data_IF_476670913963
#
_entry.id   IF_476670913963
#
_cell.length_a   1.000
_cell.length_b   1.000
_cell.length_c   1.000
_cell.angle_alpha   90.00
_cell.angle_beta   90.00
_cell.angle_gamma   90.00
#
_symmetry.space_group_name_H-M   'P 1'
#
loop_
_entity.id
_entity.type
_entity.pdbx_description
1 polymer ?
#
# COMPACT_ATOMS: atom_id res chain seq x y z
N UNK A 1 6.93 -14.33 1.44
CA UNK A 1 5.93 -12.87 1.14
C UNK A 1 4.59 -13.01 0.57
N UNK A 2 4.21 -13.83 -0.79
CA UNK A 2 2.84 -13.57 -1.43
C UNK A 2 2.17 -14.17 -0.43
N UNK A 3 2.61 -15.84 0.21
CA UNK A 3 2.34 -16.43 1.42
C UNK A 3 1.41 -15.72 2.84
N UNK A 4 2.71 -15.24 3.03
CA UNK A 4 2.25 -14.19 4.22
C UNK A 4 1.28 -13.44 4.12
N UNK A 5 0.84 -12.63 2.90
CA UNK A 5 0.21 -11.43 2.95
C UNK A 5 -1.14 -11.80 2.22
N UNK A 6 -1.05 -13.49 1.44
CA UNK A 6 -2.41 -13.98 1.57
C UNK A 6 -3.22 -14.51 2.67
N UNK A 7 -2.14 -15.02 3.66
CA UNK A 7 -2.81 -15.58 5.08
C UNK A 7 -3.28 -14.61 5.92
N UNK A 8 -2.31 -13.05 6.24
CA UNK A 8 -2.87 -12.19 6.40
C UNK A 8 -4.80 -11.64 5.99
N UNK A 9 -4.39 -11.74 4.52
CA UNK A 9 -5.88 -11.22 4.11
C UNK A 9 -7.08 -12.15 4.06
N UNK A 10 -6.37 -13.43 4.13
CA UNK A 10 -7.87 -14.12 4.32
C UNK A 10 -8.47 -13.80 5.56
N UNK A 11 -7.68 -14.15 6.83
CA UNK A 11 -7.53 -14.08 8.47
C UNK A 11 -8.57 -12.59 8.33
N UNK A 12 -7.95 -11.55 7.99
CA UNK A 12 -8.62 -10.34 8.37
C UNK A 12 -10.27 -10.21 7.54
N UNK A 13 -9.90 -11.05 6.29
CA UNK A 13 -11.68 -10.73 5.80
C UNK A 13 -12.44 -11.72 6.50
N UNK A 14 -11.77 -12.83 6.61
CA UNK A 14 -12.54 -14.01 7.41
C UNK A 14 -13.20 -13.50 8.80
N UNK A 15 -12.06 -12.92 9.41
CA UNK A 15 -12.12 -12.18 11.01
C UNK A 15 -13.49 -11.06 11.01
N UNK A 16 -13.43 -10.27 9.62
CA UNK A 16 -14.47 -8.94 9.57
C UNK A 16 -15.39 -9.51 9.16
N UNK A 17 -15.22 -10.61 8.45
CA UNK A 17 -16.93 -10.83 7.67
C UNK A 17 -17.30 -12.09 9.22
N UNK A 18 -16.72 -12.34 9.60
CA UNK A 18 -17.35 -12.49 11.57
C UNK A 18 -18.03 -11.68 12.21
N UNK A 19 -17.19 -10.91 12.82
CA UNK A 19 -17.81 -9.82 13.25
C UNK A 19 -18.62 -9.04 13.02
N UNK A 20 -18.60 -8.81 11.36
CA UNK A 20 -19.88 -8.40 10.67
C UNK A 20 -21.43 -9.44 10.73
N UNK A 21 -20.92 -10.46 10.79
CA UNK A 21 -22.49 -10.83 10.83
C UNK A 21 -22.73 -10.92 12.58
N UNK A 22 -21.85 -11.50 13.22
CA UNK A 22 -22.13 -11.38 15.00
C UNK A 22 -23.05 -9.79 14.96
N UNK A 23 -22.24 -8.57 14.64
CA UNK A 23 -22.65 -7.62 15.15
C UNK A 23 -23.97 -7.05 14.01
N UNK A 24 -24.22 -7.74 13.12
CA UNK A 24 -25.49 -7.87 12.30
C UNK A 24 -26.71 -7.45 13.40
N UNK A 25 -26.88 -8.25 14.82
CA UNK A 25 -28.03 -8.22 15.33
C UNK A 25 -28.35 -7.48 15.91
N UNK A 26 -26.88 -6.52 16.79
CA UNK A 26 -27.08 -5.31 17.24
C UNK A 26 -27.09 -4.28 16.29
N UNK A 27 -27.00 -4.06 15.04
CA UNK A 27 -27.03 -3.00 14.02
C UNK A 27 -28.09 -2.70 12.80
N UNK A 28 -28.92 -2.90 13.90
CA UNK A 28 -30.65 -3.12 13.34
C UNK A 28 -31.02 -1.82 12.95
N UNK A 29 -30.72 -0.76 12.66
CA UNK A 29 -31.34 0.56 12.36
C UNK A 29 -30.80 1.95 11.53
N UNK A 30 -29.10 1.74 11.65
CA UNK A 30 -28.76 3.04 11.15
C UNK A 30 -27.09 3.02 10.64
N UNK A 31 -26.39 2.21 10.70
CA UNK A 31 -25.34 2.21 9.88
C UNK A 31 -24.87 0.83 9.18
N UNK A 32 -23.97 1.13 7.86
CA UNK A 32 -23.76 0.23 6.82
C UNK A 32 -22.12 -0.10 7.24
N UNK A 33 -21.99 -1.74 6.97
CA UNK A 33 -20.91 -2.18 7.09
C UNK A 33 -19.32 -1.58 7.16
N UNK A 34 -19.60 -0.92 6.03
CA UNK A 34 -18.24 0.00 5.33
C UNK A 34 -18.06 1.07 5.97
N UNK A 35 -19.19 1.19 6.83
CA UNK A 35 -18.99 2.64 7.69
C UNK A 35 -18.30 2.35 8.95
N UNK A 36 -18.33 1.42 9.66
CA UNK A 36 -17.94 0.90 10.34
C UNK A 36 -16.28 0.57 10.34
N UNK A 37 -16.02 -0.35 9.03
CA UNK A 37 -14.99 -0.25 8.66
C UNK A 37 -14.09 1.05 8.48
N UNK A 38 -14.93 1.89 8.22
CA UNK A 38 -14.60 3.64 8.07
C UNK A 38 -13.93 4.00 9.18
N UNK A 39 -14.74 4.07 10.54
CA UNK A 39 -15.38 4.88 11.56
C UNK A 39 -15.05 4.09 12.77
N UNK A 40 -14.13 3.31 13.94
CA UNK A 40 -14.88 3.03 15.04
C UNK A 40 -14.86 3.89 15.66
N UNK A 41 -16.26 3.53 16.81
CA UNK A 41 -16.77 4.05 17.38
C UNK A 41 -15.43 4.80 18.82
N UNK A 42 -15.95 5.58 19.14
CA UNK A 42 -14.63 6.26 20.31
C UNK A 42 -14.73 5.22 21.44
N UNK A 43 -13.42 4.68 21.70
CA UNK A 43 -13.07 3.59 22.96
C UNK A 43 -13.11 2.52 22.58
N UNK A 44 -13.16 2.29 21.30
CA UNK A 44 -13.01 0.22 21.11
C UNK A 44 -11.44 0.21 21.79
N UNK A 45 -11.91 -0.43 22.40
CA UNK A 45 -10.77 -1.30 23.18
C UNK A 45 -9.83 -2.15 21.86
N UNK A 46 -8.86 -1.96 22.34
CA UNK A 46 -7.94 -3.25 20.95
C UNK A 46 -7.61 -4.10 21.07
N UNK A 47 -8.87 -4.99 21.16
CA UNK A 47 -8.77 -6.66 21.20
C UNK A 47 -9.70 -7.16 20.80
N UNK A 48 -9.84 -8.10 19.86
CA UNK A 48 -10.60 -8.91 19.22
C UNK A 48 -9.78 -9.76 17.84
N UNK A 49 -10.50 -10.21 17.41
CA UNK A 49 -10.02 -11.42 16.04
C UNK A 49 -9.27 -10.07 14.63
N UNK A 50 -10.01 -9.37 14.91
CA UNK A 50 -9.40 -8.00 13.49
C UNK A 50 -8.07 -7.34 14.23
N UNK A 51 -8.05 -7.27 15.34
CA UNK A 51 -6.38 -6.50 15.85
C UNK A 51 -6.00 -7.96 16.02
N UNK A 52 -5.67 -8.90 16.41
CA UNK A 52 -4.41 -10.05 16.12
C UNK A 52 -4.22 -10.14 14.98
N UNK A 53 -5.00 -9.92 13.80
CA UNK A 53 -4.62 -9.99 12.17
C UNK A 53 -3.87 -8.78 11.94
N UNK A 54 -4.21 -7.73 12.28
CA UNK A 54 -3.66 -6.64 12.57
C UNK A 54 -2.15 -6.28 12.94
N UNK A 55 -2.06 -7.36 13.87
CA UNK A 55 -0.45 -7.30 14.51
C UNK A 55 0.10 -8.26 13.85
N UNK A 56 -0.12 -9.29 13.03
CA UNK A 56 0.33 -10.24 12.09
C UNK A 56 0.77 -9.47 10.88
N UNK A 57 0.33 -8.52 10.19
CA UNK A 57 0.55 -7.74 9.54
C UNK A 57 1.43 -6.54 10.21
N UNK A 58 1.57 -6.26 10.73
CA UNK A 58 2.79 -5.26 11.67
C UNK A 58 3.88 -6.30 11.99
N UNK A 59 3.91 -7.17 12.00
CA UNK A 59 5.26 -8.01 12.35
C UNK A 59 5.65 -8.57 10.67
N UNK A 60 4.37 -8.89 9.93
CA UNK A 60 5.34 -9.07 8.48
C UNK A 60 6.09 -7.72 7.96
N UNK A 61 5.91 -6.47 8.32
CA UNK A 61 5.84 -5.44 8.24
C UNK A 61 8.19 -5.72 8.57
N UNK A 62 8.43 -6.21 10.29
CA UNK A 62 9.20 -6.21 10.39
C UNK A 62 10.27 -7.25 9.64
N UNK A 63 9.54 -8.56 9.04
CA UNK A 63 10.25 -9.43 8.21
C UNK A 63 10.44 -8.34 6.69
N UNK A 64 9.97 -7.95 6.49
CA UNK A 64 9.94 -6.89 5.20
C UNK A 64 11.45 -5.91 5.32
N UNK A 65 11.49 -5.52 6.81
CA UNK A 65 12.49 -4.74 7.03
C UNK A 65 13.90 -5.36 7.33
N UNK A 66 13.76 -6.60 7.59
CA UNK A 66 15.28 -6.89 8.01
C UNK A 66 15.37 -7.81 6.51
N UNK A 67 14.52 -8.20 5.76
CA UNK A 67 15.11 -8.65 4.15
C UNK A 67 16.00 -7.54 3.54
N UNK A 68 15.48 -6.13 3.72
CA UNK A 68 16.00 -5.03 3.28
C UNK A 68 17.23 -5.33 3.85
N UNK A 69 17.32 -5.20 5.30
CA UNK A 69 19.02 -5.16 5.62
C UNK A 69 19.83 -5.80 5.52
N UNK A 70 19.27 -7.16 5.35
CA UNK A 70 20.21 -8.35 4.89
C UNK A 70 20.74 -7.81 3.18
N UNK A 71 19.91 -7.41 2.31
CA UNK A 71 19.99 -6.73 1.19
C UNK A 71 21.29 -5.90 1.21
N UNK A 72 21.28 -4.91 1.86
CA UNK A 72 22.52 -3.62 2.31
C UNK A 72 23.86 -4.67 2.90
N UNK A 73 23.72 -5.45 3.67
CA UNK A 73 24.50 -6.40 4.44
C UNK A 73 25.26 -6.71 3.34
N UNK A 74 24.63 -7.66 2.22
CA UNK A 74 25.17 -8.51 0.66
C UNK A 74 25.84 -7.44 -0.33
N UNK A 75 25.94 -6.18 0.28
CA UNK A 75 26.64 -4.34 -0.53
C UNK A 75 25.97 -4.73 -1.91
N UNK A 76 24.55 -5.22 -2.45
CA UNK A 76 23.67 -4.79 -3.35
C UNK A 76 23.40 -3.51 -3.56
N UNK A 77 23.75 -2.76 -4.20
CA UNK A 77 22.77 -1.46 -4.78
C UNK A 77 21.28 -1.04 -4.42
N UNK A 78 21.15 -0.77 -3.34
CA UNK A 78 19.73 -0.21 -2.59
C UNK A 78 19.35 1.23 -3.13
N UNK A 79 17.83 0.96 -3.35
CA UNK A 79 17.39 2.20 -3.52
C UNK A 79 17.08 2.77 -2.40
N UNK A 80 18.19 3.59 -1.64
CA UNK A 80 17.49 4.39 -0.31
C UNK A 80 16.12 4.91 -0.31
N UNK A 81 15.53 4.95 -1.63
CA UNK A 81 13.87 5.17 -1.38
C UNK A 81 13.62 3.86 -0.91
N UNK A 82 13.77 2.55 -1.03
CA UNK A 82 12.85 1.48 -0.69
C UNK A 82 13.30 1.07 0.96
N UNK A 83 14.37 1.74 1.37
CA UNK A 83 14.32 1.57 2.92
C UNK A 83 13.77 2.76 3.45
N UNK A 84 13.85 3.93 3.41
CA UNK A 84 12.57 5.29 3.85
C UNK A 84 11.34 4.45 3.99
N UNK A 85 10.36 4.24 2.83
CA UNK A 85 8.90 3.53 2.31
C UNK A 85 9.21 1.99 3.08
N UNK A 86 9.95 1.53 3.54
CA UNK A 86 10.18 0.71 4.29
C UNK A 86 9.77 0.71 6.11
N UNK A 87 10.58 1.80 6.28
CA UNK A 87 10.48 2.35 7.47
C UNK A 87 9.25 3.34 7.74
N UNK A 88 8.65 4.04 6.85
CA UNK A 88 7.94 4.50 7.14
C UNK A 88 6.40 4.01 7.27
N UNK A 89 6.31 2.97 6.52
CA UNK A 89 5.33 1.86 6.23
C UNK A 89 5.30 1.40 7.77
N UNK A 90 5.76 0.48 8.13
CA UNK A 90 6.30 -0.34 9.62
C UNK A 90 5.99 1.06 10.89
N UNK A 91 6.61 2.26 10.54
CA UNK A 91 5.86 3.34 11.38
C UNK A 91 4.46 3.20 11.68
N UNK A 92 3.86 3.78 10.64
CA UNK A 92 2.68 3.81 10.16
C UNK A 92 1.73 2.92 11.03
N UNK A 93 2.35 1.47 10.60
CA UNK A 93 1.40 0.39 11.21
C UNK A 93 1.33 -0.03 12.78
N UNK A 94 2.54 0.47 13.42
CA UNK A 94 2.68 0.88 15.05
C UNK A 94 1.62 2.02 15.16
N UNK A 95 1.40 2.75 14.91
CA UNK A 95 0.39 4.09 15.15
C UNK A 95 -1.12 3.45 14.82
N UNK A 96 -1.14 2.76 13.73
CA UNK A 96 -2.52 2.06 13.84
C UNK A 96 -2.34 1.37 14.51
N UNK A 97 -1.63 0.59 15.40
CA UNK A 97 -2.30 -0.58 16.64
C UNK A 97 -2.62 0.88 17.92
N UNK A 98 -1.50 1.44 18.26
CA UNK A 98 -1.74 2.37 19.62
C UNK A 98 -2.78 3.28 19.20
N UNK A 99 -3.17 3.56 18.37
CA UNK A 99 -3.95 4.70 18.39
C UNK A 99 -5.48 3.79 17.64
N UNK A 100 -5.35 2.54 17.67
CA UNK A 100 -6.86 1.72 16.92
C UNK A 100 -7.30 2.39 15.50
N UNK A 101 -6.48 3.22 14.94
CA UNK A 101 -7.27 3.59 13.84
C UNK A 101 -8.10 3.56 12.83
N UNK A 102 -9.00 3.93 12.94
CA UNK A 102 -10.25 4.43 11.75
C UNK A 102 -9.43 4.00 10.72
N UNK A 103 -10.01 3.27 9.83
CA UNK A 103 -10.00 3.01 8.42
C UNK A 103 -8.25 1.33 8.54
N UNK A 104 -7.81 1.47 9.49
CA UNK A 104 -6.50 0.47 9.29
C UNK A 104 -7.40 -0.81 8.76
N UNK A 105 -8.04 -1.50 9.15
CA UNK A 105 -8.54 -3.03 8.26
C UNK A 105 -8.75 -2.52 7.08
N UNK A 106 -9.10 -1.96 6.40
CA UNK A 106 -9.58 -1.62 4.98
C UNK A 106 -8.53 -1.55 4.43
N UNK A 107 -7.70 -0.81 5.26
CA UNK A 107 -5.93 -0.35 4.20
C UNK A 107 -5.00 -1.74 4.29
N UNK A 108 -4.91 -2.37 5.22
CA UNK A 108 -4.54 -3.96 5.35
C UNK A 108 -5.08 -4.55 4.59
N UNK A 109 -6.26 -4.32 4.25
CA UNK A 109 -7.23 -5.68 3.49
C UNK A 109 -6.44 -5.33 1.95
N UNK A 110 -6.78 -3.99 1.26
CA UNK A 110 -6.37 -3.45 -0.04
C UNK A 110 -4.86 -3.43 -0.11
N UNK A 111 -4.27 -3.51 0.98
CA UNK A 111 -2.81 -3.59 0.74
C UNK A 111 -1.94 -5.00 0.61
N UNK A 112 -2.82 -5.73 1.45
CA UNK A 112 -2.37 -7.52 1.19
C UNK A 112 -2.76 -7.69 0.72
N UNK A 113 -3.98 -7.33 -0.01
CA UNK A 113 -4.10 -8.25 -1.31
C UNK A 113 -3.53 -7.76 -2.90
N UNK A 114 -3.22 -6.68 -2.28
CA UNK A 114 -2.27 -6.32 -3.66
C UNK A 114 -0.77 -6.83 -3.59
N UNK A 115 -0.34 -6.97 -2.72
CA UNK A 115 0.80 -7.37 -2.14
C UNK A 115 0.92 -8.68 -2.83
N UNK A 116 -0.01 -9.61 -2.51
CA UNK A 116 -0.26 -10.87 -2.60
C UNK A 116 -0.07 -10.96 -4.56
N UNK A 117 -1.05 -10.08 -5.30
CA UNK A 117 -0.52 -10.50 -6.40
C UNK A 117 1.22 -10.05 -6.81
N UNK A 118 1.64 -8.64 -6.83
CA UNK A 118 2.61 -8.72 -6.63
C UNK A 118 3.60 -9.48 -6.66
N UNK A 119 3.84 -9.54 -5.09
CA UNK A 119 4.67 -11.18 -4.86
C UNK A 119 4.27 -12.59 -5.55
N UNK A 120 3.25 -12.68 -6.20
CA UNK A 120 2.45 -13.79 -6.94
C UNK A 120 3.55 -14.15 -8.06
N UNK A 121 3.16 -12.50 -8.63
CA UNK A 121 3.52 -12.26 -10.17
C UNK A 121 5.00 -12.77 -10.01
N UNK A 122 6.14 -12.03 -9.49
CA UNK A 122 7.33 -11.78 -9.07
C UNK A 122 7.59 -13.51 -9.10
N UNK A 123 6.74 -13.83 -8.25
CA UNK A 123 7.12 -15.65 -8.22
C UNK A 123 6.96 -16.53 -9.58
N UNK A 124 5.58 -16.20 -10.29
CA UNK A 124 5.26 -16.62 -11.06
C UNK A 124 6.69 -16.83 -12.24
N UNK A 125 6.82 -14.90 -12.32
CA UNK A 125 8.03 -14.71 -13.42
C UNK A 125 9.84 -15.32 -13.06
N UNK A 126 9.65 -15.54 -11.48
CA UNK A 126 10.73 -16.27 -11.29
C UNK A 126 11.00 -17.79 -11.44
N UNK A 127 9.95 -18.38 -11.50
CA UNK A 127 9.51 -19.64 -11.84
C UNK A 127 10.09 -20.15 -13.67
N UNK A 128 9.89 -18.87 -14.40
CA UNK A 128 10.66 -19.10 -15.76
C UNK A 128 8.75 -19.08 -16.74
N UNK A 129 7.76 -18.94 -15.95
CA UNK A 129 6.84 -18.85 -17.14
C UNK A 129 6.92 -16.91 -17.25
N UNK A 130 5.90 -17.09 -18.60
CA UNK A 130 5.73 -16.14 -19.57
C UNK A 130 5.74 -14.80 -18.91
N UNK A 131 6.20 -13.22 -18.65
CA UNK A 131 5.64 -12.42 -18.27
C UNK A 131 4.83 -11.66 -19.05
N UNK A 132 4.09 -11.24 -18.39
CA UNK A 132 2.82 -10.04 -18.91
C UNK A 132 4.13 -8.88 -19.44
N UNK A 133 3.85 -8.74 -20.94
CA UNK A 133 3.86 -7.48 -22.07
C UNK A 133 3.89 -6.51 -21.27
N UNK A 134 3.44 -6.08 -20.24
CA UNK A 134 3.11 -4.59 -19.15
C UNK A 134 3.60 -4.51 -18.35
N UNK A 135 3.94 -3.38 -18.04
CA UNK A 135 4.47 -3.12 -16.83
C UNK A 135 3.21 -3.56 -15.33
N UNK A 136 2.70 -4.48 -14.88
CA UNK A 136 1.82 -4.98 -14.46
C UNK A 136 1.48 -4.30 -12.86
N UNK A 137 2.62 -4.53 -12.55
CA UNK A 137 3.26 -4.36 -10.89
C UNK A 137 3.40 -3.04 -10.58
N UNK A 138 3.52 -2.15 -11.89
CA UNK A 138 3.37 -0.63 -11.77
C UNK A 138 2.33 -0.04 -11.30
N UNK A 139 0.96 -0.70 -12.64
CA UNK A 139 -0.13 -0.49 -12.52
C UNK A 139 -0.88 -1.03 -11.60
N UNK A 140 -1.19 -1.96 -10.85
CA UNK A 140 -1.01 -2.45 -9.23
C UNK A 140 -0.39 -1.35 -8.30
N UNK A 141 0.46 -1.02 -8.15
CA UNK A 141 1.11 -0.11 -7.43
C UNK A 141 0.46 1.60 -7.64
N UNK A 142 0.03 1.62 -8.78
CA UNK A 142 -0.46 3.10 -9.08
C UNK A 142 -2.24 2.89 -8.29
N UNK A 143 -2.93 1.63 -8.74
CA UNK A 143 -4.47 1.34 -8.09
C UNK A 143 -4.42 1.62 -6.58
N UNK A 144 -3.33 0.76 -5.81
CA UNK A 144 -2.99 1.02 -4.80
C UNK A 144 -2.89 2.10 -3.83
N UNK A 145 -2.06 3.09 -4.76
CA UNK A 145 -2.01 4.29 -3.95
C UNK A 145 -3.05 4.90 -4.64
N UNK A 146 -3.67 4.99 -5.14
CA UNK A 146 -5.31 6.29 -5.51
C UNK A 146 -6.21 5.31 -4.63
N UNK A 147 -6.08 4.25 -4.12
CA UNK A 147 -7.23 3.94 -3.90
C UNK A 147 -7.04 4.11 -2.60
N UNK A 148 -5.97 4.06 -2.10
CA UNK A 148 -5.31 4.57 -0.42
C UNK A 148 -5.79 6.23 -0.43
N UNK A 149 -5.50 6.91 -1.50
CA UNK A 149 -5.76 8.39 -1.55
C UNK A 149 -7.38 8.71 -1.11
N UNK A 150 -8.80 7.81 -2.32
CA UNK A 150 -9.95 8.17 -2.09
C UNK A 150 -9.97 7.50 -0.59
N UNK A 151 -9.48 6.45 -0.04
CA UNK A 151 -10.14 6.09 1.06
C UNK A 151 -9.71 7.44 2.41
N UNK A 152 -8.44 7.75 2.34
CA UNK A 152 -8.53 8.51 3.52
C UNK A 152 -9.13 9.93 2.86
N UNK A 153 -9.29 10.61 2.06
CA UNK A 153 -10.64 11.54 1.54
C UNK A 153 -12.18 11.37 2.19
N UNK A 154 -12.55 9.97 1.74
CA UNK A 154 -13.36 9.13 2.28
C UNK A 154 -13.88 9.31 3.97
N UNK A 155 -12.68 9.05 5.05
CA UNK A 155 -12.26 9.49 6.49
C UNK A 155 -12.95 10.71 6.72
N UNK A 156 -12.17 11.72 5.71
CA UNK A 156 -12.39 13.31 6.09
C UNK A 156 -13.77 13.72 5.77
N UNK A 157 -14.25 13.15 4.86
CA UNK A 157 -15.29 13.29 4.45
C UNK A 157 -16.76 12.72 5.77
N UNK A 158 -16.59 11.29 6.28
CA UNK A 158 -17.22 10.99 7.35
C UNK A 158 -16.87 11.62 8.47
N UNK A 159 -15.57 12.16 8.96
CA UNK A 159 -15.26 12.84 10.17
C UNK A 159 -15.87 13.79 10.08
N UNK A 160 -16.10 14.83 8.60
CA UNK A 160 -16.94 16.34 9.17
C UNK A 160 -18.30 15.77 9.25
N UNK A 161 -18.84 14.94 8.69
CA UNK A 161 -20.54 14.78 8.42
C UNK A 161 -21.19 14.17 10.25
N UNK A 162 -20.15 13.35 10.47
CA UNK A 162 -20.74 12.46 11.39
C UNK A 162 -19.85 12.51 13.28
N UNK A 163 -19.16 13.61 13.29
CA UNK A 163 -18.70 13.72 14.87
C UNK A 163 -17.62 13.23 15.43
N UNK A 164 -16.24 12.90 14.80
CA UNK A 164 -14.59 12.41 15.52
C UNK A 164 -15.01 11.00 15.08
N UNK A 165 -14.21 10.50 15.10
CA UNK A 165 -13.54 8.66 14.86
C UNK A 165 -12.80 8.83 15.84
N UNK A 166 -11.71 7.08 16.12
CA UNK A 166 -10.93 7.07 16.90
C UNK A 166 -9.63 7.09 16.07
N UNK A 167 -8.79 7.70 16.97
CA UNK A 167 -7.71 7.86 16.58
C UNK A 167 -7.47 9.14 15.02
N UNK A 168 -7.62 10.58 14.74
CA UNK A 168 -7.41 11.43 14.30
C UNK A 168 -6.62 11.92 14.43
N UNK A 169 -5.73 12.29 15.62
CA UNK A 169 -4.34 12.72 15.10
C UNK A 169 -3.37 11.46 14.63
N UNK A 170 -3.44 10.22 14.68
CA UNK A 170 -2.49 9.32 14.54
C UNK A 170 -3.28 9.23 12.62
N UNK A 171 -4.38 9.63 12.32
CA UNK A 171 -4.71 9.56 10.97
C UNK A 171 -3.96 10.90 10.20
N UNK A 172 -4.49 11.95 10.86
CA UNK A 172 -3.73 13.33 10.61
C UNK A 172 -1.65 12.69 9.92
N UNK A 173 -1.16 11.92 10.91
CA UNK A 173 0.33 11.76 10.96
C UNK A 173 0.14 10.43 9.64
N UNK A 174 -0.50 9.45 9.68
CA UNK A 174 -0.36 8.56 8.69
C UNK A 174 -0.57 9.50 7.20
N UNK A 175 -1.77 10.60 7.41
CA UNK A 175 -1.93 10.72 5.90
C UNK A 175 -0.39 11.55 5.54
N UNK A 176 -0.10 12.80 6.62
CA UNK A 176 1.17 13.18 5.54
C UNK A 176 2.28 12.01 5.50
N UNK A 177 2.63 11.10 6.32
CA UNK A 177 3.64 10.00 6.02
C UNK A 177 3.29 9.28 4.85
N UNK A 178 2.14 9.24 4.29
CA UNK A 178 1.53 8.16 2.86
C UNK A 178 1.65 9.92 1.51
N UNK A 179 1.33 11.20 1.73
CA UNK A 179 1.83 11.84 1.32
C UNK A 179 3.02 11.97 0.76
N UNK A 180 4.70 11.65 1.96
CA UNK A 180 5.51 11.67 1.52
C UNK A 180 5.99 10.65 0.71
N UNK A 181 5.07 9.53 1.22
CA UNK A 181 5.57 7.87 0.25
C UNK A 181 5.07 8.58 -1.61
N UNK A 182 3.73 8.80 -1.49
CA UNK A 182 3.35 9.22 -2.98
C UNK A 182 4.99 10.24 -3.94
N UNK A 183 4.47 11.32 -3.27
CA UNK A 183 5.80 12.54 -3.53
C UNK A 183 6.79 11.23 -4.38
N UNK A 184 7.75 10.39 -3.43
CA UNK A 184 9.06 10.14 -3.39
C UNK A 184 8.78 9.23 -4.56
N UNK A 185 7.72 8.15 -4.52
CA UNK A 185 6.85 7.29 -5.90
C UNK A 185 6.64 8.10 -7.47
N UNK A 186 6.07 9.32 -7.03
CA UNK A 186 5.96 10.15 -8.08
C UNK A 186 7.17 10.38 -8.47
N UNK A 187 8.23 11.23 -8.18
CA UNK A 187 9.50 11.60 -8.06
C UNK A 187 10.25 10.74 -8.95
N UNK A 188 10.02 9.64 -8.19
CA UNK A 188 11.14 8.16 -8.94
C UNK A 188 10.35 7.71 -10.45
N UNK A 189 8.76 7.77 -10.66
CA UNK A 189 8.35 7.59 -11.75
C UNK A 189 8.58 8.66 -13.00
N UNK A 190 8.69 9.83 -12.12
CA UNK A 190 8.93 10.85 -13.38
C UNK A 190 10.35 11.09 -13.55
N UNK A 191 11.33 10.66 -12.49
CA UNK A 191 12.52 10.57 -13.68
C UNK A 191 12.52 9.82 -14.38
N UNK A 192 12.47 8.35 -13.99
CA UNK A 192 12.20 7.07 -15.04
C UNK A 192 11.63 7.17 -16.24
N UNK A 193 10.66 7.97 -16.75
CA UNK A 193 9.90 8.44 -17.61
C UNK A 193 10.49 9.60 -18.43
N UNK A 194 11.05 10.28 -18.12
CA UNK A 194 11.42 11.47 -18.47
C UNK A 194 13.02 11.27 -18.74
N UNK A 195 13.51 10.50 -18.08
CA UNK A 195 14.80 9.45 -18.46
C UNK A 195 14.31 8.88 -19.84
N UNK A 196 13.40 8.07 -20.02
CA UNK A 196 13.25 6.95 -21.15
C UNK A 196 12.76 7.85 -22.47
N UNK A 197 11.86 9.14 -22.14
CA UNK A 197 11.78 9.91 -23.34
C UNK A 197 13.24 10.43 -23.58
N UNK A 198 14.07 11.14 -22.69
CA UNK A 198 15.04 11.63 -23.30
C UNK A 198 16.08 10.42 -24.08
N UNK A 199 16.59 9.36 -23.75
CA UNK A 199 16.74 8.22 -24.76
C UNK A 199 15.90 7.89 -25.97
N UNK A 200 14.94 8.25 -25.95
CA UNK A 200 14.08 7.94 -27.27
C UNK A 200 14.25 9.32 -27.78
N UNK A 201 14.52 10.50 -27.05
CA UNK A 201 14.75 11.72 -28.48
C UNK A 201 16.26 11.63 -28.52
N UNK A 202 17.08 11.23 -28.19
CA UNK A 202 18.08 11.42 -28.10
C UNK A 202 18.70 10.22 -29.58
N UNK A 203 18.23 8.92 -29.15
CA UNK A 203 18.22 7.81 -30.44
C UNK A 203 17.33 8.69 -31.56
N UNK A 204 16.24 9.40 -31.65
CA UNK A 204 15.47 10.27 -32.66
C UNK A 204 16.56 11.28 -33.04
N UNK A 205 17.27 12.08 -32.34
CA UNK A 205 18.44 13.28 -32.95
C UNK A 205 19.24 12.21 -34.14
N UNK A 206 20.09 11.15 -33.40
CA UNK A 206 20.87 10.52 -33.91
C UNK A 206 20.55 9.59 -35.22
N UNK A 207 19.08 9.20 -35.30
CA UNK A 207 18.83 8.98 -36.48
C UNK A 207 18.56 9.98 -37.84
N UNK A 208 18.04 11.14 -37.20
CA UNK A 208 18.43 12.33 -37.93
C UNK A 208 19.20 12.79 -38.28
N UNK A 209 20.52 12.67 -38.12
CA UNK A 209 21.79 12.97 -38.53
C UNK A 209 22.15 12.73 -39.58
N UNK A 210 22.15 11.49 -39.41
CA UNK A 210 22.44 10.08 -40.20
C UNK A 210 21.97 10.06 -41.82
N UNK A 211 20.48 10.80 -41.27
CA UNK A 211 19.80 10.65 -42.91
C UNK A 211 20.38 11.92 -43.31
N UNK A 212 20.71 13.21 -42.94
CA UNK A 212 21.46 13.78 -43.96
C UNK A 212 22.85 14.00 -43.78
N UNK A 213 23.50 13.12 -43.35
CA UNK A 213 24.85 12.80 -44.08
C UNK A 213 24.75 11.97 -45.29
N UNK A 214 23.78 11.17 -45.38
CA UNK A 214 23.97 10.21 -46.62
C UNK A 214 22.92 10.86 -47.99
N UNK A 215 22.32 12.55 -48.08
CA UNK A 215 21.88 12.93 -49.16
C UNK A 215 23.10 14.12 -49.80
N UNK A 216 24.38 13.77 -49.34
CA UNK A 216 25.54 14.38 -49.90
C UNK A 216 26.44 13.79 -50.77
#
# INVERSE_FOLDING_TARGET
>A
MALISAVIFSGILLSTAAEIQETRWFWRRSKTPFQWLLCFPLGTRPSGRVFFWSYMYYLSRYLHMFRTFFTILRLRKLVSFQLVNNSILTFMSFLWLEFSQSFQVLAILIATLVYSIIYGYRFWTAVGLPCACFPFVLNCQIVLLGCNVACHVGVLSLHFMKGGCNGIGAWWFNSVLNGAILFLFLNFYVKMYLGKRKEVISEAMEEAEMMQVKDK
#
